data_IF_632826421420
#
_entry.id   IF_632826421420
#
_cell.length_a   1.000
_cell.length_b   1.000
_cell.length_c   1.000
_cell.angle_alpha   90.00
_cell.angle_beta   90.00
_cell.angle_gamma   90.00
#
_symmetry.space_group_name_H-M   'P 1'
#
loop_
_entity.id
_entity.type
_entity.pdbx_description
1 polymer ?
#
# COMPACT_ATOMS: atom_id res chain seq x y z
N UNK A 1 13.55 -17.37 49.74
CA UNK A 1 12.37 -17.47 48.22
C UNK A 1 11.86 -16.42 47.86
N UNK A 2 12.64 -16.34 46.37
CA UNK A 2 12.03 -15.07 45.62
C UNK A 2 11.30 -15.28 44.73
N UNK A 3 10.07 -14.68 45.11
CA UNK A 3 8.82 -14.86 44.20
C UNK A 3 8.79 -14.05 42.75
N UNK A 4 8.69 -14.42 41.76
CA UNK A 4 9.33 -14.31 40.46
C UNK A 4 8.08 -12.82 39.69
N UNK A 5 8.27 -11.75 39.92
CA UNK A 5 7.52 -10.64 39.50
C UNK A 5 7.74 -10.76 37.88
N UNK A 6 6.86 -11.47 36.93
CA UNK A 6 6.23 -11.12 36.03
C UNK A 6 5.16 -12.04 35.67
N UNK A 7 4.07 -11.21 36.58
CA UNK A 7 2.44 -10.99 36.50
C UNK A 7 1.80 -9.35 36.59
N UNK A 8 2.84 -8.64 35.73
CA UNK A 8 2.51 -7.56 35.21
C UNK A 8 2.73 -7.09 33.78
N UNK A 9 2.92 -7.36 32.61
CA UNK A 9 2.89 -7.61 31.47
C UNK A 9 2.20 -7.87 30.27
N UNK A 10 1.02 -8.44 30.41
CA UNK A 10 -0.34 -9.15 29.71
C UNK A 10 -1.60 -8.98 29.55
N UNK A 11 -1.50 -7.90 30.00
CA UNK A 11 -2.97 -7.47 30.13
C UNK A 11 -3.13 -6.05 29.20
N UNK A 12 -2.54 -5.63 28.14
CA UNK A 12 -2.61 -4.47 27.00
C UNK A 12 -2.31 -4.41 25.94
N UNK A 13 -2.38 -5.70 25.54
CA UNK A 13 -2.52 -6.21 23.83
C UNK A 13 -4.20 -6.65 23.01
N UNK A 14 -5.23 -6.04 24.02
CA UNK A 14 -6.52 -6.66 23.75
C UNK A 14 -7.39 -5.31 23.69
N UNK A 15 -6.81 -3.83 23.74
CA UNK A 15 -7.65 -3.10 23.19
C UNK A 15 -8.24 -3.15 21.24
N UNK A 16 -8.88 -4.14 20.98
CA UNK A 16 -9.86 -3.85 20.04
C UNK A 16 -10.34 -2.37 19.78
N UNK A 17 -9.06 -1.23 19.69
CA UNK A 17 -10.15 -0.22 19.03
C UNK A 17 -11.11 -0.41 17.88
N UNK A 18 -12.33 -0.87 18.42
CA UNK A 18 -13.33 -0.56 17.67
C UNK A 18 -13.79 0.26 16.95
N UNK A 19 -13.01 1.41 16.90
CA UNK A 19 -13.29 2.71 16.08
C UNK A 19 -14.98 2.14 15.34
N UNK A 20 -16.01 2.10 16.08
CA UNK A 20 -16.89 2.08 14.64
C UNK A 20 -17.33 3.69 13.92
N UNK A 21 -16.62 2.89 13.17
CA UNK A 21 -16.24 4.01 11.87
C UNK A 21 -17.82 4.39 11.05
N UNK A 22 -18.77 5.09 12.08
CA UNK A 22 -19.83 5.88 11.25
C UNK A 22 -19.57 5.83 10.13
N UNK A 23 -20.19 5.11 9.12
CA UNK A 23 -20.16 5.70 7.69
C UNK A 23 -20.50 7.52 7.62
N UNK A 24 -19.24 8.14 7.06
CA UNK A 24 -19.59 9.63 7.03
C UNK A 24 -21.36 9.99 6.13
N UNK A 25 -21.63 10.71 6.49
CA UNK A 25 -22.74 10.88 5.87
C UNK A 25 -23.10 11.03 4.44
N UNK A 26 -23.40 9.93 4.13
CA UNK A 26 -22.98 10.39 2.61
C UNK A 26 -24.02 11.57 1.74
N UNK A 27 -24.24 11.96 0.41
CA UNK A 27 -25.41 12.60 0.00
C UNK A 27 -26.15 11.39 -0.46
N UNK A 28 -27.40 11.15 -0.43
CA UNK A 28 -27.99 10.75 -1.79
C UNK A 28 -27.75 11.54 -3.16
N UNK A 29 -27.25 10.71 -3.75
CA UNK A 29 -26.60 10.67 -4.77
C UNK A 29 -27.78 10.32 -5.88
N UNK A 30 -28.36 11.32 -6.46
CA UNK A 30 -29.17 11.11 -7.47
C UNK A 30 -29.07 10.68 -9.01
N UNK A 31 -29.86 9.55 -9.62
CA UNK A 31 -29.14 9.09 -11.10
C UNK A 31 -28.80 10.58 -11.71
N UNK A 32 -28.26 10.28 -12.61
CA UNK A 32 -27.62 11.48 -13.79
C UNK A 32 -28.84 11.02 -14.66
N UNK A 33 -29.84 12.55 -14.88
CA UNK A 33 -30.90 12.32 -16.40
C UNK A 33 -29.66 11.65 -17.66
N UNK A 34 -28.84 11.88 -18.06
CA UNK A 34 -27.83 12.15 -18.50
C UNK A 34 -26.91 10.79 -18.77
N UNK A 35 -27.06 10.18 -19.81
CA UNK A 35 -25.91 9.01 -19.95
C UNK A 35 -24.90 9.48 -21.18
N UNK A 36 -24.71 10.40 -21.89
CA UNK A 36 -23.78 10.46 -22.80
C UNK A 36 -22.48 10.81 -22.20
N UNK A 37 -21.41 10.30 -22.99
CA UNK A 37 -20.22 10.34 -22.32
C UNK A 37 -19.82 12.06 -22.21
N UNK A 38 -19.39 12.04 -21.02
CA UNK A 38 -18.58 13.83 -21.00
C UNK A 38 -17.38 13.93 -22.01
N UNK A 39 -17.32 15.36 -22.81
CA UNK A 39 -16.76 16.29 -23.72
C UNK A 39 -15.21 15.43 -23.49
N UNK A 40 -14.60 14.67 -23.72
CA UNK A 40 -13.38 13.98 -23.95
C UNK A 40 -13.34 12.58 -23.14
N UNK A 41 -14.59 12.01 -23.51
CA UNK A 41 -14.92 10.79 -22.84
C UNK A 41 -15.41 10.03 -23.81
N UNK A 42 -15.39 8.73 -23.98
CA UNK A 42 -16.24 7.53 -24.57
C UNK A 42 -16.74 6.39 -23.69
N UNK A 43 -18.07 6.19 -24.15
CA UNK A 43 -18.56 5.27 -23.37
C UNK A 43 -17.71 3.57 -23.32
N UNK A 44 -18.11 3.45 -21.93
CA UNK A 44 -17.12 2.50 -22.19
C UNK A 44 -17.74 0.84 -22.34
N UNK A 45 -17.05 0.46 -23.13
CA UNK A 45 -17.57 -0.63 -23.92
C UNK A 45 -17.02 -2.07 -23.29
N UNK A 46 -15.75 -2.14 -22.60
CA UNK A 46 -15.62 -3.35 -21.99
C UNK A 46 -16.87 -3.76 -20.91
N UNK A 47 -17.44 -5.14 -21.17
CA UNK A 47 -18.17 -5.75 -20.54
C UNK A 47 -18.08 -6.66 -19.17
N UNK A 48 -19.38 -7.31 -18.83
CA UNK A 48 -19.17 -8.52 -17.89
C UNK A 48 -18.25 -7.87 -16.43
N UNK A 49 -17.58 -8.56 -15.60
CA UNK A 49 -17.26 -7.93 -14.41
C UNK A 49 -16.22 -7.43 -14.22
N UNK A 50 -15.74 -6.11 -14.60
CA UNK A 50 -15.02 -5.26 -14.45
C UNK A 50 -14.06 -4.97 -13.57
N UNK A 51 -14.71 -5.14 -12.20
CA UNK A 51 -13.43 -4.85 -10.99
C UNK A 51 -12.98 -6.23 -11.05
N UNK A 52 -13.24 -7.18 -11.45
CA UNK A 52 -11.96 -8.65 -11.73
C UNK A 52 -11.41 -8.60 -12.72
N UNK A 53 -11.74 -7.99 -13.88
CA UNK A 53 -10.32 -7.69 -14.95
C UNK A 53 -9.82 -6.53 -14.61
N UNK A 54 -10.09 -5.57 -13.65
CA UNK A 54 -9.50 -4.55 -13.06
C UNK A 54 -8.09 -5.14 -12.31
N UNK A 55 -8.85 -5.94 -11.45
CA UNK A 55 -7.95 -6.72 -10.23
C UNK A 55 -6.75 -7.94 -11.05
N UNK A 56 -7.22 -8.56 -12.16
CA UNK A 56 -6.51 -8.92 -13.06
C UNK A 56 -5.25 -8.74 -13.85
N UNK A 57 -5.64 -7.31 -14.60
CA UNK A 57 -4.65 -6.29 -14.92
C UNK A 57 -3.77 -6.19 -14.07
N UNK A 58 -3.98 -5.21 -13.06
CA UNK A 58 -3.07 -4.90 -12.23
C UNK A 58 -1.87 -5.51 -11.25
N UNK A 59 -2.78 -7.13 -11.50
CA UNK A 59 -2.01 -8.29 -10.44
C UNK A 59 -1.07 -8.42 -11.66
N UNK A 60 -1.02 -8.44 -12.75
CA UNK A 60 0.05 -8.84 -14.40
C UNK A 60 0.69 -7.72 -14.22
N UNK A 61 0.45 -6.53 -14.23
CA UNK A 61 1.51 -5.30 -14.37
C UNK A 61 1.73 -5.24 -13.31
N UNK A 62 1.75 -5.01 -11.91
CA UNK A 62 2.50 -5.53 -10.73
C UNK A 62 3.34 -6.29 -10.44
N UNK A 63 3.39 -7.59 -11.27
CA UNK A 63 4.42 -8.90 -11.18
C UNK A 63 5.47 -8.19 -12.55
N UNK A 64 4.93 -7.73 -13.36
CA UNK A 64 6.24 -7.50 -14.60
C UNK A 64 6.96 -6.31 -13.78
N UNK A 65 6.38 -5.76 -13.26
CA UNK A 65 7.19 -4.46 -12.68
C UNK A 65 8.08 -4.87 -11.70
N UNK A 66 7.53 -5.76 -10.13
CA UNK A 66 8.21 -6.32 -9.78
C UNK A 66 9.56 -6.95 -9.76
N UNK A 67 9.03 -8.03 -10.79
CA UNK A 67 10.67 -8.85 -12.02
C UNK A 67 11.38 -7.47 -12.40
N UNK A 68 11.15 -6.47 -13.05
CA UNK A 68 12.11 -5.31 -13.59
C UNK A 68 12.98 -4.57 -12.77
N UNK A 69 11.75 -4.39 -11.64
CA UNK A 69 12.27 -3.46 -10.73
C UNK A 69 13.38 -4.16 -9.64
N UNK A 70 13.06 -5.26 -9.25
CA UNK A 70 14.35 -6.46 -8.94
C UNK A 70 15.63 -6.59 -9.46
N UNK A 71 15.50 -6.53 -10.95
CA UNK A 71 16.63 -6.42 -11.72
C UNK A 71 17.62 -5.15 -11.77
N UNK A 72 16.88 -4.16 -11.73
CA UNK A 72 17.39 -2.87 -11.65
C UNK A 72 17.91 -2.51 -10.17
N UNK A 73 17.22 -2.82 -9.12
CA UNK A 73 17.89 -2.82 -8.09
C UNK A 73 18.78 -2.42 -6.73
N UNK A 74 20.02 -3.60 -7.95
CA UNK A 74 20.85 -4.14 -7.41
C UNK A 74 22.32 -2.54 -7.80
N UNK A 75 21.98 -2.16 -9.41
CA UNK A 75 21.90 -0.91 -9.81
C UNK A 75 22.26 0.59 -9.03
N UNK A 76 21.06 0.65 -8.41
CA UNK A 76 20.79 1.92 -7.87
C UNK A 76 20.52 1.84 -6.02
N UNK A 77 21.20 0.46 -5.85
CA UNK A 77 20.84 0.34 -4.47
C UNK A 77 22.08 -0.89 -3.57
N UNK A 78 23.40 0.06 -3.27
CA UNK A 78 24.65 -0.59 -3.65
C UNK A 78 24.84 -0.42 -1.64
N UNK A 79 24.16 -1.07 -0.59
CA UNK A 79 24.61 -1.04 0.27
C UNK A 79 25.93 -1.71 0.98
N UNK A 80 26.41 -1.04 1.80
CA UNK A 80 28.04 -1.71 2.57
C UNK A 80 27.43 -2.10 3.82
N UNK A 81 27.49 -3.53 4.07
CA UNK A 81 27.12 -3.98 5.38
C UNK A 81 28.71 -3.91 6.15
N UNK A 82 29.50 -3.90 5.41
CA UNK A 82 30.93 -4.12 6.37
C UNK A 82 30.92 -3.09 7.76
N UNK A 83 30.15 -2.19 8.01
CA UNK A 83 30.02 -1.31 9.34
C UNK A 83 28.93 -0.69 9.24
N UNK A 84 28.41 -0.11 10.81
CA UNK A 84 27.31 1.38 10.19
C UNK A 84 27.72 1.93 9.66
N UNK A 85 29.41 2.85 9.69
CA UNK A 85 29.63 3.72 9.10
C UNK A 85 29.45 3.75 7.83
N UNK A 86 30.22 2.66 7.38
CA UNK A 86 29.93 2.09 5.46
C UNK A 86 28.63 2.04 5.39
N UNK A 87 27.80 1.16 5.92
CA UNK A 87 26.59 1.05 5.61
C UNK A 87 25.60 2.20 5.32
N UNK A 88 26.02 3.30 6.26
CA UNK A 88 25.11 4.62 6.09
C UNK A 88 25.93 5.39 5.17
N UNK A 89 27.24 6.02 5.25
CA UNK A 89 27.64 6.45 3.75
C UNK A 89 27.17 5.79 2.28
N UNK A 90 26.67 4.27 2.44
CA UNK A 90 26.27 4.01 0.84
C UNK A 90 24.90 4.50 0.73
N UNK A 91 24.07 4.66 2.22
CA UNK A 91 22.95 4.93 1.69
C UNK A 91 22.15 6.43 1.94
N UNK A 92 23.09 7.02 2.43
CA UNK A 92 23.25 8.69 2.68
C UNK A 92 22.51 9.40 1.39
N UNK A 93 23.17 9.07 0.14
CA UNK A 93 22.89 9.80 -1.14
C UNK A 93 21.21 9.53 -1.69
N UNK A 94 20.73 8.13 -1.07
CA UNK A 94 19.27 8.39 -1.26
C UNK A 94 18.38 8.51 -0.47
N UNK A 95 18.59 8.81 0.83
CA UNK A 95 18.00 9.31 2.12
C UNK A 95 17.72 10.85 2.07
N UNK A 96 18.66 11.20 1.23
CA UNK A 96 18.43 13.20 0.95
C UNK A 96 17.56 13.24 0.64
N UNK A 97 16.57 12.73 -0.35
CA UNK A 97 15.68 12.87 -1.52
C UNK A 97 14.69 12.65 -1.15
N UNK A 98 13.90 12.11 0.17
CA UNK A 98 12.77 11.94 1.04
C UNK A 98 12.20 13.14 1.16
#
# INVERSE_FOLDING_TARGET
>A
MKLPLHILSLAFLLSTVSHGQKAPKWPDLKSAADTEPLPGTRKLSMEGNLSRQLVDANDRFLDERIAAAAESRQSLWEPDPASAETYEAAVSPYRATL
#
